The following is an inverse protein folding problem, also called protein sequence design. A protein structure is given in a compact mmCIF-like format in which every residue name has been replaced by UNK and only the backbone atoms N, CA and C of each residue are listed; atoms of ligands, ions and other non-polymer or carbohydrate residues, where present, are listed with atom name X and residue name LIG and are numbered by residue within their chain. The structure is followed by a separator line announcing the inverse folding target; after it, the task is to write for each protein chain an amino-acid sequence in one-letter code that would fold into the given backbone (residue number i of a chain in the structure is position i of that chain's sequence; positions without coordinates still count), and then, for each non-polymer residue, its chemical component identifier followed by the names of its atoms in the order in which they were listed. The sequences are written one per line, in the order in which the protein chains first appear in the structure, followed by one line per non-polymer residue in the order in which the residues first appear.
data_IF_485225268303
#
_entry.id   IF_485225268303
#
_cell.length_a   1.000
_cell.length_b   1.000
_cell.length_c   1.000
_cell.angle_alpha   90.00
_cell.angle_beta   90.00
_cell.angle_gamma   90.00
#
_symmetry.space_group_name_H-M   'P 1'
#
loop_
_entity.id
_entity.type
_entity.pdbx_description
1 polymer ?
#
# COMPACT_ATOMS: atom_id res chain seq x y z
N UNK A 1 -15.23 9.34 25.86
CA UNK A 1 -15.61 9.51 24.93
C UNK A 1 -15.70 8.37 23.97
N UNK A 2 -17.11 7.80 23.95
CA UNK A 2 -17.42 7.01 22.67
C UNK A 2 -17.41 7.18 21.52
N UNK A 3 -16.21 7.48 20.41
CA UNK A 3 -16.17 7.30 19.16
C UNK A 3 -17.39 6.44 18.37
N UNK A 4 -18.89 7.01 18.76
CA UNK A 4 -19.61 6.60 18.05
C UNK A 4 -19.31 6.14 16.21
N UNK A 5 -18.67 5.52 15.95
CA UNK A 5 -18.67 4.75 14.23
C UNK A 5 -20.31 4.69 13.99
N UNK A 6 -20.60 5.93 12.85
CA UNK A 6 -22.15 5.10 12.16
C UNK A 6 -21.69 3.77 11.33
N UNK A 7 -22.81 3.16 11.60
CA UNK A 7 -23.11 2.33 10.39
C UNK A 7 -22.72 2.45 9.13
N UNK A 8 -22.27 3.55 8.27
CA UNK A 8 -21.38 4.36 7.59
C UNK A 8 -20.57 4.51 7.18
N UNK A 9 -19.96 4.64 8.28
CA UNK A 9 -18.20 5.41 8.65
C UNK A 9 -17.74 3.60 7.89
N UNK A 10 -16.63 4.05 7.39
CA UNK A 10 -15.55 2.92 7.27
C UNK A 10 -14.36 3.15 7.68
N UNK A 11 -13.58 2.65 8.96
CA UNK A 11 -12.18 3.20 9.45
C UNK A 11 -11.02 1.99 8.58
N UNK A 12 -10.84 2.76 8.27
CA UNK A 12 -9.71 2.12 6.94
C UNK A 12 -7.85 2.42 7.18
N UNK A 13 -7.01 2.11 7.67
CA UNK A 13 -5.46 1.75 7.85
C UNK A 13 -5.31 1.49 6.57
N UNK A 14 -4.63 2.06 5.64
CA UNK A 14 -4.36 2.45 4.01
C UNK A 14 -2.59 1.27 4.08
N UNK A 15 -2.29 1.28 4.94
CA UNK A 15 -0.98 0.69 4.91
C UNK A 15 -0.19 0.31 6.17
N UNK A 16 0.43 -1.27 6.06
CA UNK A 16 0.65 -1.85 7.74
C UNK A 16 1.57 -2.94 7.38
N UNK A 17 2.91 -2.55 7.75
CA UNK A 17 4.30 -3.57 7.42
C UNK A 17 3.77 -4.56 8.48
N UNK A 18 2.81 -4.85 8.88
CA UNK A 18 2.80 -6.22 9.68
C UNK A 18 2.66 -7.51 8.92
N UNK A 19 2.53 -7.60 8.03
CA UNK A 19 2.49 -9.17 6.99
C UNK A 19 4.12 -9.44 7.00
N UNK A 20 5.26 -8.59 7.35
CA UNK A 20 6.56 -8.92 7.44
C UNK A 20 6.53 -9.76 8.98
N UNK A 21 5.87 -9.71 9.61
CA UNK A 21 6.21 -10.48 11.01
C UNK A 21 5.61 -11.59 10.96
N UNK A 22 4.46 -12.09 9.65
CA UNK A 22 4.12 -13.24 9.48
C UNK A 22 5.12 -13.97 9.24
N UNK A 23 6.24 -13.71 8.47
CA UNK A 23 7.15 -14.89 8.24
C UNK A 23 8.41 -15.22 9.85
N UNK A 24 7.99 -14.60 10.71
CA UNK A 24 7.96 -15.31 12.16
C UNK A 24 7.69 -15.95 12.89
N UNK A 25 6.75 -16.12 12.08
CA UNK A 25 5.30 -17.05 12.64
C UNK A 25 4.80 -16.46 13.77
N UNK A 26 4.43 -15.00 13.49
CA UNK A 26 3.61 -14.28 14.59
C UNK A 26 2.08 -15.16 14.40
N UNK A 27 0.89 -15.60 15.21
CA UNK A 27 -0.35 -15.48 14.89
C UNK A 27 -1.19 -13.86 15.08
N UNK A 28 -1.56 -13.33 13.78
CA UNK A 28 -2.85 -12.33 14.48
C UNK A 28 -3.71 -12.30 14.44
N UNK A 29 -4.12 -13.52 15.38
CA UNK A 29 -5.40 -13.97 15.75
C UNK A 29 -5.71 -13.42 17.27
N UNK A 30 -4.09 -13.38 17.43
CA UNK A 30 -3.73 -13.29 19.37
C UNK A 30 -3.03 -11.99 19.58
N UNK A 31 -3.41 -10.98 20.79
CA UNK A 31 -2.80 -9.85 20.94
C UNK A 31 -1.34 -9.72 21.15
N UNK A 32 -0.90 -9.28 20.37
CA UNK A 32 1.31 -9.40 20.17
C UNK A 32 1.73 -8.39 21.12
N UNK A 33 3.31 -9.19 22.02
CA UNK A 33 3.86 -8.12 22.67
C UNK A 33 4.65 -7.00 21.78
N UNK A 34 5.00 -7.72 20.64
CA UNK A 34 5.30 -6.69 19.48
C UNK A 34 4.88 -6.27 18.37
N UNK A 35 4.97 -5.43 17.63
CA UNK A 35 4.43 -4.78 16.65
C UNK A 35 2.90 -3.58 17.11
N UNK A 36 2.82 -3.34 16.04
CA UNK A 36 1.84 -2.18 16.12
C UNK A 36 0.52 -2.98 15.98
N UNK A 37 0.17 -4.28 14.88
CA UNK A 37 -1.27 -4.27 14.69
C UNK A 37 -1.29 -6.12 14.97
N UNK A 38 -2.21 -6.60 15.63
CA UNK A 38 -2.88 -7.78 15.60
C UNK A 38 -4.73 -7.47 15.33
N UNK A 39 -5.21 -8.55 14.91
CA UNK A 39 -7.17 -8.40 15.13
C UNK A 39 -7.36 -8.33 15.85
N UNK A 40 -6.91 -8.38 17.20
CA UNK A 40 -7.40 -8.45 18.61
C UNK A 40 -7.26 -6.66 19.19
N UNK A 41 -6.50 -6.27 18.50
CA UNK A 41 -6.02 -4.75 18.91
C UNK A 41 -7.03 -3.69 17.33
N UNK A 42 -6.76 -4.47 16.58
CA UNK A 42 -7.57 -3.49 14.98
C UNK A 42 -9.30 -3.33 15.49
N UNK A 43 -9.65 -4.86 15.84
CA UNK A 43 -10.87 -4.88 16.53
C UNK A 43 -11.58 -3.72 18.10
N UNK A 44 -11.01 -4.01 18.95
CA UNK A 44 -10.76 -2.93 19.53
C UNK A 44 -10.45 -1.16 19.59
N UNK A 45 -10.04 -1.59 18.95
CA UNK A 45 -9.72 -0.07 18.21
C UNK A 45 -10.71 0.67 16.79
N UNK A 46 -11.53 -0.25 16.81
CA UNK A 46 -12.86 0.10 15.60
C UNK A 46 -11.88 0.12 14.21
N UNK A 47 -11.23 -0.33 13.93
CA UNK A 47 -10.97 -0.86 12.61
C UNK A 47 -11.31 -1.53 11.79
N UNK A 48 -12.12 -1.33 10.41
CA UNK A 48 -13.02 -2.10 9.58
C UNK A 48 -12.49 -2.60 8.74
N UNK A 49 -11.12 -2.23 7.88
CA UNK A 49 -9.85 -2.59 7.17
C UNK A 49 -8.80 -2.26 6.92
N UNK A 50 -7.89 -3.00 6.80
CA UNK A 50 -6.44 -2.62 6.52
C UNK A 50 -5.72 -2.91 5.45
N UNK A 51 -4.85 -2.32 4.36
CA UNK A 51 -4.27 -2.83 3.59
C UNK A 51 -2.81 -3.20 4.34
N UNK A 52 -2.94 -4.70 3.88
CA UNK A 52 -1.59 -5.52 4.47
C UNK A 52 -0.33 -5.08 3.11
N UNK A 53 0.62 -4.33 3.79
CA UNK A 53 1.78 -4.13 2.62
C UNK A 53 2.75 -5.61 2.01
N UNK A 54 2.74 -5.98 1.12
CA UNK A 54 3.31 -6.88 0.65
C UNK A 54 4.74 -6.14 -0.01
N UNK A 55 5.70 -5.73 1.40
CA UNK A 55 6.73 -4.85 0.87
C UNK A 55 7.88 -5.70 0.52
N UNK A 56 8.77 -5.54 -0.35
CA UNK A 56 10.23 -6.09 -0.55
C UNK A 56 11.09 -4.84 -0.51
N UNK A 57 11.97 -5.40 0.32
CA UNK A 57 13.22 -4.88 0.39
C UNK A 57 14.00 -3.77 -0.93
N UNK A 58 14.70 -3.17 -0.51
CA UNK A 58 15.42 -2.08 -2.10
C UNK A 58 16.56 -3.58 -2.41
N UNK A 59 17.17 -3.68 -1.45
CA UNK A 59 18.39 -4.37 -1.11
C UNK A 59 18.78 -5.64 -2.24
N UNK A 60 17.04 -6.27 -2.30
CA UNK A 60 17.10 -7.82 -3.09
C UNK A 60 17.03 -7.72 -4.41
N UNK A 61 17.41 -8.43 -5.36
CA UNK A 61 17.22 -8.65 -6.94
C UNK A 61 15.99 -9.17 -6.89
N UNK A 62 15.44 -8.61 -8.50
CA UNK A 62 14.09 -9.02 -9.39
C UNK A 62 13.79 -10.05 -8.74
N UNK A 63 14.95 -11.58 -9.03
CA UNK A 63 14.10 -12.46 -8.39
C UNK A 63 13.90 -13.28 -7.32
N UNK A 64 14.73 -12.45 -5.81
CA UNK A 64 14.77 -12.55 -4.38
C UNK A 64 13.53 -12.12 -4.10
N UNK A 65 13.10 -10.46 -4.39
CA UNK A 65 12.20 -9.68 -4.84
C UNK A 65 10.41 -10.78 -5.20
N UNK A 66 10.57 -11.12 -6.39
CA UNK A 66 9.67 -12.55 -6.43
C UNK A 66 9.38 -13.28 -5.59
N UNK A 67 10.15 -13.77 -4.86
CA UNK A 67 9.99 -15.07 -4.29
C UNK A 67 9.20 -14.56 -3.13
N UNK A 68 10.32 -13.50 -2.33
CA UNK A 68 9.65 -13.02 -1.19
C UNK A 68 8.36 -12.61 -0.95
N UNK A 69 7.61 -11.57 -2.36
CA UNK A 69 6.29 -11.22 -2.66
C UNK A 69 5.28 -12.61 -2.52
N UNK A 70 5.53 -13.41 -3.32
CA UNK A 70 5.28 -14.72 -3.25
C UNK A 70 4.76 -15.56 -1.60
N UNK A 71 5.76 -15.49 -1.29
CA UNK A 71 5.70 -15.99 0.44
C UNK A 71 5.33 -15.35 1.50
N UNK A 72 5.22 -14.08 1.30
CA UNK A 72 4.35 -13.27 1.72
C UNK A 72 3.31 -13.17 1.64
N UNK A 73 2.74 -13.00 0.38
CA UNK A 73 0.93 -13.10 0.02
C UNK A 73 0.97 -14.78 0.27
N UNK A 74 1.12 -15.57 0.48
CA UNK A 74 1.10 -17.62 1.17
C UNK A 74 0.33 -16.88 2.39
N UNK A 75 1.69 -15.95 3.12
CA UNK A 75 1.87 -16.34 4.81
C UNK A 75 0.81 -15.28 5.15
N UNK A 76 0.05 -14.02 4.31
CA UNK A 76 -1.18 -13.41 5.00
C UNK A 76 -2.36 -14.44 4.34
N UNK A 77 -2.26 -15.21 3.74
CA UNK A 77 -3.45 -16.00 3.72
C UNK A 77 -3.90 -17.14 4.40
N UNK A 78 -2.41 -17.41 4.74
CA UNK A 78 -2.59 -18.52 5.94
C UNK A 78 -3.09 -17.67 7.24
N UNK A 79 -2.41 -16.63 7.55
CA UNK A 79 -3.26 -15.84 8.79
C UNK A 79 -4.49 -15.00 8.74
N UNK A 80 -5.10 -14.96 7.32
CA UNK A 80 -6.39 -14.65 7.29
C UNK A 80 -7.23 -16.17 7.81
N UNK A 81 -7.28 -16.96 7.14
CA UNK A 81 -7.84 -18.43 6.81
C UNK A 81 -7.68 -18.83 8.01
N UNK A 82 -6.51 -18.82 8.78
CA UNK A 82 -6.19 -19.15 10.46
C UNK A 82 -6.79 -17.92 10.89
N UNK A 83 -8.05 -16.82 11.01
CA UNK A 83 -8.44 -16.52 11.87
C UNK A 83 -9.78 -15.79 11.14
N UNK A 84 -10.40 -16.44 10.28
CA UNK A 84 -11.57 -16.52 9.47
C UNK A 84 -13.07 -16.26 10.12
N UNK A 85 -12.80 -15.95 11.50
CA UNK A 85 -14.24 -15.82 12.68
C UNK A 85 -14.04 -13.68 13.18
N UNK A 86 -12.42 -13.61 12.32
CA UNK A 86 -12.40 -12.10 13.20
C UNK A 86 -11.90 -11.60 11.89
N UNK A 87 -11.39 -12.12 10.94
CA UNK A 87 -11.07 -11.53 9.37
C UNK A 87 -11.67 -12.22 8.26
N UNK A 88 -11.35 -11.18 7.04
CA UNK A 88 -11.57 -11.61 6.14
C UNK A 88 -11.01 -11.07 4.81
N UNK A 89 -10.73 -11.94 3.23
CA UNK A 89 -10.03 -10.75 2.43
C UNK A 89 -11.35 -9.81 1.70
N UNK A 90 -10.66 -8.75 1.42
CA UNK A 90 -12.02 -7.39 0.50
C UNK A 90 -10.83 -7.51 -0.95
N UNK A 91 -11.57 -7.73 -2.00
CA UNK A 91 -10.98 -7.25 -3.26
C UNK A 91 -11.82 -5.83 -3.83
N UNK A 92 -13.06 -5.58 -3.08
CA UNK A 92 -13.79 -4.49 -3.50
C UNK A 92 -14.41 -3.84 -1.98
N UNK A 93 -15.19 -1.97 -2.14
CA UNK A 93 -14.93 -1.52 -0.98
C UNK A 93 -16.55 -2.35 -1.37
N UNK A 94 -17.02 -3.09 -2.07
CA UNK A 94 -18.73 -3.75 -1.58
C UNK A 94 -18.01 -4.53 -0.38
N UNK A 95 -17.43 -6.04 -0.70
CA UNK A 95 -16.87 -6.81 0.06
C UNK A 95 -17.03 -6.63 1.45
N UNK A 96 -15.51 -5.07 1.59
CA UNK A 96 -15.71 -4.96 2.51
C UNK A 96 -16.48 -4.24 3.26
N UNK A 97 -17.49 -3.90 3.06
CA UNK A 97 -18.73 -3.12 3.56
C UNK A 97 -19.40 -4.40 4.21
N UNK A 98 -19.53 -5.74 2.98
CA UNK A 98 -20.16 -7.09 3.61
C UNK A 98 -19.45 -7.59 4.98
N UNK A 99 -18.38 -7.31 4.85
CA UNK A 99 -17.34 -8.58 5.84
C UNK A 99 -17.99 -6.95 6.87
N UNK A 100 -17.69 -6.05 7.03
CA UNK A 100 -18.18 -5.40 7.98
C UNK A 100 -19.66 -5.46 8.90
N UNK A 101 -20.58 -5.88 7.77
CA UNK A 101 -21.67 -6.32 8.29
C UNK A 101 -21.98 -7.47 9.45
N UNK A 102 -20.75 -8.36 8.78
CA UNK A 102 -20.60 -9.81 9.31
C UNK A 102 -19.76 -9.87 10.89
N UNK A 103 -18.92 -8.43 10.70
CA UNK A 103 -18.19 -7.99 11.99
C UNK A 103 -16.79 -8.69 11.97
N UNK A 104 -16.69 -8.44 10.63
CA UNK A 104 -15.31 -9.06 9.99
C UNK A 104 -14.47 -7.63 10.05
N UNK A 105 -12.80 -7.72 10.06
CA UNK A 105 -12.31 -6.89 9.61
C UNK A 105 -11.66 -7.61 8.23
N UNK A 106 -11.76 -6.29 7.41
CA UNK A 106 -11.38 -6.27 5.80
C UNK A 106 -10.17 -6.54 5.55
N UNK A 107 -9.02 -7.47 5.06
CA UNK A 107 -7.96 -7.55 4.91
C UNK A 107 -7.68 -6.93 3.45
N UNK A 108 -7.39 -6.04 2.82
CA UNK A 108 -6.61 -5.77 1.32
C UNK A 108 -4.94 -6.38 1.12
N UNK A 109 -4.87 -5.69 0.02
CA UNK A 109 -3.23 -6.73 -0.14
C UNK A 109 -2.94 -5.20 -1.11
N UNK A 110 -1.80 -4.62 -1.00
CA UNK A 110 -1.19 -3.61 -1.51
C UNK A 110 0.64 -3.96 -1.56
N UNK A 111 0.84 -3.66 -3.03
CA UNK A 111 2.60 -4.14 -2.92
C UNK A 111 2.96 -2.58 -2.72
N UNK A 112 4.48 -3.07 -1.85
CA UNK A 112 5.25 -1.91 -1.88
C UNK A 112 6.44 -2.57 -2.23
N UNK A 113 6.62 -1.36 -3.07
CA UNK A 113 8.25 -1.49 -4.17
C UNK A 113 7.98 -2.27 -5.02
N UNK A 114 7.61 -1.90 -6.41
CA UNK A 114 7.34 -2.65 -7.75
C UNK A 114 8.45 -3.20 -8.09
N UNK A 115 9.91 -3.37 -7.15
CA UNK A 115 10.37 -4.58 -8.05
C UNK A 115 10.58 -6.05 -8.50
N UNK A 116 9.11 -6.57 -7.95
CA UNK A 116 8.83 -7.60 -7.99
C UNK A 116 8.19 -8.00 -9.42
N UNK A 117 7.76 -6.79 -9.85
CA UNK A 117 7.20 -6.74 -11.50
C UNK A 117 8.15 -7.06 -12.34
N UNK A 118 9.35 -6.82 -12.20
CA UNK A 118 10.62 -6.76 -12.57
C UNK A 118 10.38 -6.09 -14.25
N UNK A 119 10.59 -6.43 -15.08
CA UNK A 119 10.58 -5.71 -16.49
C UNK A 119 9.17 -6.65 -17.69
N UNK A 120 8.13 -6.69 -16.79
CA UNK A 120 7.62 -7.65 -17.46
C UNK A 120 5.77 -7.68 -16.80
N UNK A 121 5.40 -7.27 -17.34
CA UNK A 121 3.86 -6.66 -17.08
C UNK A 121 3.15 -7.93 -16.68
N UNK A 122 3.75 -9.24 -17.10
CA UNK A 122 2.95 -10.54 -16.55
C UNK A 122 2.85 -11.03 -15.19
N UNK A 123 3.84 -10.38 -14.41
CA UNK A 123 4.12 -10.13 -12.83
C UNK A 123 2.94 -9.33 -12.28
N UNK A 124 2.47 -8.57 -12.93
CA UNK A 124 1.50 -7.42 -12.37
C UNK A 124 0.32 -7.97 -12.59
N UNK A 125 0.12 -9.13 -13.55
CA UNK A 125 -1.28 -9.67 -13.91
C UNK A 125 -1.32 -10.93 -12.73
N UNK A 126 -0.30 -11.31 -12.38
CA UNK A 126 -0.14 -11.91 -11.69
C UNK A 126 -0.85 -11.69 -10.02
N UNK A 127 0.19 -10.90 -9.52
CA UNK A 127 -0.05 -10.18 -8.48
C UNK A 127 -1.61 -9.40 -8.14
N UNK A 128 -2.19 -8.81 -9.88
CA UNK A 128 -3.73 -8.54 -9.35
C UNK A 128 -4.55 -10.17 -9.32
N UNK A 129 -4.59 -10.93 -9.62
CA UNK A 129 -5.28 -12.73 -9.52
C UNK A 129 -4.81 -12.86 -7.95
N UNK A 130 -3.84 -12.81 -6.97
CA UNK A 130 -3.68 -12.91 -5.60
C UNK A 130 -4.28 -11.57 -4.86
N UNK A 131 -4.59 -10.86 -5.55
CA UNK A 131 -5.53 -10.09 -4.83
C UNK A 131 -5.05 -8.12 -4.52
N UNK A 132 -3.90 -7.80 -4.98
CA UNK A 132 -3.02 -7.00 -4.73
C UNK A 132 -4.22 -5.93 -5.77
N UNK A 133 -4.18 -4.61 -4.82
CA UNK A 133 -5.46 -3.68 -5.22
C UNK A 133 -4.51 -2.06 -5.19
N UNK A 134 -3.66 -2.00 -4.49
CA UNK A 134 -2.95 -0.76 -4.85
C UNK A 134 -1.08 -1.47 -5.32
N UNK A 135 -0.59 -0.36 -6.13
CA UNK A 135 0.58 -0.58 -6.30
C UNK A 135 1.76 0.63 -6.10
N UNK A 136 2.57 0.61 -4.62
CA UNK A 136 3.57 1.61 -4.30
C UNK A 136 4.89 1.44 -4.86
N UNK A 137 5.13 2.41 -6.32
CA UNK A 137 6.13 2.36 -7.38
C UNK A 137 7.25 1.77 -6.75
N UNK A 138 8.09 2.40 -6.18
CA UNK A 138 9.22 2.66 -5.51
C UNK A 138 9.26 2.13 -3.74
N UNK A 139 10.60 2.06 -2.99
CA UNK A 139 10.74 2.18 -1.86
C UNK A 139 11.73 3.27 -1.69
N UNK A 140 12.69 3.46 -0.96
CA UNK A 140 13.76 4.30 -0.43
C UNK A 140 15.42 4.18 -1.92
N UNK A 141 14.74 3.23 -2.74
CA UNK A 141 15.51 3.23 -4.23
C UNK A 141 14.45 3.43 -5.67
N UNK A 142 15.61 4.08 -6.66
CA UNK A 142 14.97 4.13 -7.80
C UNK A 142 14.83 2.42 -7.74
N UNK A 143 14.17 2.35 -9.25
CA UNK A 143 13.66 0.70 -10.02
C UNK A 143 13.29 1.35 -11.21
N UNK A 144 13.12 -0.20 -11.41
CA UNK A 144 13.00 -0.23 -13.09
C UNK A 144 11.51 0.75 -13.18
N UNK A 145 10.74 1.28 -12.71
CA UNK A 145 9.56 1.91 -12.62
C UNK A 145 10.11 3.14 -12.29
N UNK A 146 10.48 3.67 -11.71
CA UNK A 146 10.48 5.21 -11.13
C UNK A 146 11.69 5.78 -10.40
N UNK A 147 11.81 7.19 -10.09
CA UNK A 147 12.50 7.80 -9.28
C UNK A 147 11.99 7.83 -7.65
N UNK A 148 12.77 7.18 -6.73
CA UNK A 148 12.38 7.58 -5.43
C UNK A 148 12.51 9.02 -4.62
N UNK A 149 12.12 9.13 -4.03
CA UNK A 149 12.20 10.50 -3.29
C UNK A 149 13.51 10.52 -2.09
N UNK A 150 14.58 9.50 -2.01
CA UNK A 150 15.41 9.05 -0.98
C UNK A 150 16.49 9.13 -1.54
N UNK A 151 17.06 8.97 -2.76
CA UNK A 151 18.21 9.74 -3.50
C UNK A 151 18.27 10.37 -4.40
N UNK A 152 19.42 11.27 -4.31
CA UNK A 152 19.53 12.74 -4.79
C UNK A 152 19.76 13.00 -5.88
N UNK A 153 20.27 11.82 -6.67
CA UNK A 153 20.27 11.87 -8.46
C UNK A 153 19.15 10.93 -8.85
N UNK A 154 18.35 11.75 -9.58
CA UNK A 154 17.52 10.92 -10.72
C UNK A 154 18.20 10.07 -11.74
N UNK A 155 17.56 8.99 -11.64
CA UNK A 155 17.50 8.10 -12.90
C UNK A 155 16.73 8.55 -13.95
N UNK A 156 15.57 8.54 -13.82
CA UNK A 156 14.88 8.61 -14.92
C UNK A 156 14.21 9.87 -14.95
N UNK A 157 14.30 10.83 -13.91
CA UNK A 157 13.53 12.25 -14.03
C UNK A 157 12.01 12.25 -13.59
N UNK A 158 11.63 11.32 -13.06
CA UNK A 158 10.38 10.78 -13.40
C UNK A 158 9.89 9.27 -13.25
N UNK A 159 8.94 8.69 -13.97
CA UNK A 159 8.51 7.76 -14.48
C UNK A 159 9.65 7.02 -15.49
N UNK A 160 9.89 5.56 -15.56
CA UNK A 160 10.49 5.43 -16.37
C UNK A 160 9.92 5.35 -17.73
N UNK A 161 10.30 4.46 -19.11
CA UNK A 161 9.89 4.64 -20.29
C UNK A 161 8.96 2.78 -19.38
N UNK A 162 9.19 1.84 -18.76
CA UNK A 162 8.44 0.91 -18.30
C UNK A 162 7.53 1.11 -17.23
N UNK A 163 7.97 2.29 -16.58
CA UNK A 163 6.51 2.91 -15.61
C UNK A 163 5.69 3.49 -16.23
N UNK A 164 5.72 3.98 -17.35
CA UNK A 164 4.54 4.49 -18.54
C UNK A 164 3.61 3.32 -18.46
N UNK A 165 4.25 2.30 -18.83
CA UNK A 165 3.67 0.95 -19.32
C UNK A 165 2.57 0.69 -17.80
N UNK A 166 3.44 0.27 -16.81
CA UNK A 166 2.99 -0.12 -15.40
C UNK A 166 1.99 1.05 -15.33
N UNK A 167 1.73 2.04 -15.34
CA UNK A 167 0.75 3.21 -14.62
C UNK A 167 -0.53 2.59 -15.84
N UNK A 168 -0.11 2.76 -17.50
CA UNK A 168 -1.74 2.34 -17.71
C UNK A 168 -1.89 0.95 -17.64
N UNK A 169 -1.22 -0.06 -17.49
CA UNK A 169 -1.51 -1.55 -17.00
C UNK A 169 -2.24 -1.36 -15.67
N UNK A 170 -2.09 -0.71 -14.72
CA UNK A 170 -2.52 -0.26 -13.32
C UNK A 170 -4.08 -0.30 -13.44
N UNK A 171 -3.89 1.13 -14.17
CA UNK A 171 -5.89 1.74 -14.46
C UNK A 171 -6.49 0.61 -15.02
N UNK A 172 -5.66 -0.13 -16.21
CA UNK A 172 -6.84 -0.98 -16.81
C UNK A 172 -7.10 -2.41 -16.05
N UNK A 173 -6.33 -2.64 -14.82
CA UNK A 173 -6.55 -3.30 -14.10
C UNK A 173 -7.53 -3.15 -12.72
N UNK A 174 -7.34 -1.94 -12.65
CA UNK A 174 -7.89 -1.13 -11.22
C UNK A 174 -7.61 -1.74 -10.15
N UNK A 175 -5.79 -1.42 -9.94
CA UNK A 175 -4.91 -1.31 -9.16
C UNK A 175 -4.64 0.14 -9.09
N UNK A 176 -5.03 0.73 -8.24
CA UNK A 176 -4.53 2.14 -7.35
C UNK A 176 -3.14 2.40 -7.77
N UNK A 177 -2.79 3.23 -8.11
CA UNK A 177 -1.62 3.49 -7.94
C UNK A 177 -0.84 5.11 -6.73
N UNK A 178 0.14 4.10 -5.63
CA UNK A 178 0.28 4.76 -4.61
C UNK A 178 1.27 5.73 -4.95
N UNK A 179 1.61 7.51 -4.88
CA UNK A 179 2.77 7.94 -4.97
C UNK A 179 3.67 8.07 -3.61
N UNK A 180 3.34 7.32 -2.36
CA UNK A 180 4.54 6.85 -1.39
C UNK A 180 5.65 6.59 -1.72
N UNK A 181 6.36 7.58 -0.90
CA UNK A 181 7.82 7.01 -1.55
C UNK A 181 8.52 7.58 -2.76
N UNK A 182 7.85 7.76 -3.94
CA UNK A 182 8.16 8.55 -5.11
C UNK A 182 8.59 9.67 -4.79
N UNK A 183 9.61 9.80 -5.93
CA UNK A 183 9.72 11.61 -6.01
C UNK A 183 9.04 12.72 -6.79
N UNK A 184 9.20 13.70 -6.56
CA UNK A 184 8.39 14.85 -6.77
C UNK A 184 7.96 14.73 -8.54
N UNK A 185 8.84 14.65 -9.11
CA UNK A 185 8.78 14.51 -10.47
C UNK A 185 8.32 13.21 -10.99
N UNK A 186 8.43 11.98 -10.25
CA UNK A 186 7.31 10.95 -9.84
C UNK A 186 5.74 10.94 -10.14
N UNK A 187 5.81 11.81 -8.81
CA UNK A 187 4.21 12.08 -8.25
C UNK A 187 3.78 13.33 -9.57
N UNK A 188 4.60 14.34 -9.98
CA UNK A 188 4.14 14.44 -11.16
C UNK A 188 3.57 13.68 -12.17
N UNK A 189 4.49 12.83 -12.58
CA UNK A 189 4.43 12.12 -13.89
C UNK A 189 2.83 11.19 -13.68
N UNK A 190 3.16 10.82 -12.31
CA UNK A 190 1.69 9.95 -12.08
C UNK A 190 0.33 10.74 -12.28
N UNK A 191 0.29 12.19 -12.00
CA UNK A 191 -0.99 12.70 -12.09
C UNK A 191 -1.09 12.74 -13.77
N UNK A 192 -0.07 12.81 -14.18
CA UNK A 192 -0.35 12.99 -15.85
C UNK A 192 -0.72 11.90 -16.81
N UNK A 193 0.34 11.21 -16.07
CA UNK A 193 -0.04 9.47 -17.59
C UNK A 193 -1.38 8.63 -16.59
N UNK A 194 -1.40 8.64 -15.10
CA UNK A 194 -2.73 7.71 -14.83
C UNK A 194 -3.87 8.78 -15.17
N UNK A 195 -5.00 7.79 -15.39
CA UNK A 195 -6.57 7.82 -15.92
C UNK A 195 -7.32 7.93 -14.67
N UNK A 196 -6.99 7.56 -13.86
CA UNK A 196 -7.71 6.97 -12.27
C UNK A 196 -6.80 7.73 -11.37
N UNK A 197 -7.58 8.35 -9.99
CA UNK A 197 -7.23 8.98 -9.01
C UNK A 197 -6.11 8.50 -8.79
N UNK A 198 -4.76 8.95 -7.99
CA UNK A 198 -3.69 8.32 -7.57
C UNK A 198 -3.80 8.68 -5.95
N UNK A 199 -3.37 7.97 -5.17
CA UNK A 199 -3.46 7.99 -3.52
C UNK A 199 -1.89 7.77 -3.35
N UNK A 200 -1.58 8.90 -1.93
CA UNK A 200 -0.81 8.53 -0.62
C UNK A 200 -1.01 7.62 0.39
N UNK A 201 -0.70 6.58 0.14
CA UNK A 201 -1.17 5.37 1.21
C UNK A 201 -0.80 5.64 2.63
N UNK A 202 0.42 6.49 2.53
CA UNK A 202 1.36 6.98 4.22
C UNK A 202 2.36 7.87 3.83
N UNK A 203 1.85 8.86 3.91
CA UNK A 203 2.50 10.48 3.68
C UNK A 203 2.28 11.34 4.30
N UNK A 204 2.99 12.58 4.66
CA UNK A 204 2.87 13.64 5.67
C UNK A 204 2.80 15.24 5.04
N UNK A 205 2.83 15.68 5.61
CA UNK A 205 2.76 17.43 5.62
C UNK A 205 4.60 17.70 5.70
N UNK A 206 5.19 17.98 4.29
CA UNK A 206 6.01 18.89 3.95
C UNK A 206 6.25 20.16 4.89
N UNK A 207 4.89 20.81 4.83
CA UNK A 207 5.14 22.18 5.71
C UNK A 207 5.29 21.69 7.42
N UNK A 208 4.85 21.43 7.65
CA UNK A 208 5.29 20.26 9.15
C UNK A 208 6.22 19.87 9.23
N UNK A 209 6.95 19.17 8.61
CA UNK A 209 8.16 18.29 8.60
C UNK A 209 9.02 18.35 7.17
N UNK A 210 10.30 18.71 7.10
CA UNK A 210 11.12 19.21 6.41
C UNK A 210 11.57 17.72 6.31
N UNK A 211 10.59 16.58 5.16
CA UNK A 211 11.60 15.16 4.84
C UNK A 211 11.07 15.33 3.61
N UNK A 212 11.53 14.53 2.30
CA UNK A 212 11.62 14.25 1.16
C UNK A 212 10.08 13.09 1.18
N UNK A 213 9.82 12.59 2.17
CA UNK A 213 9.17 11.57 2.38
C UNK A 213 7.21 12.41 2.34
N UNK A 214 7.36 13.94 2.45
CA UNK A 214 6.39 13.97 2.96
C UNK A 214 6.04 14.76 1.75
N UNK A 215 4.44 15.36 1.42
CA UNK A 215 4.41 16.21 0.42
C UNK A 215 4.28 17.45 0.58
N UNK A 216 4.75 18.24 -0.71
CA UNK A 216 4.52 19.76 -0.45
C UNK A 216 2.93 20.23 -0.45
N UNK A 217 2.46 21.45 0.34
CA UNK A 217 1.33 21.97 0.13
C UNK A 217 0.96 22.05 -1.54
N UNK A 218 1.62 22.26 -2.21
CA UNK A 218 1.02 22.42 -3.69
C UNK A 218 0.49 20.83 -4.02
N UNK A 219 1.49 19.75 -4.18
CA UNK A 219 1.33 18.68 -4.18
C UNK A 219 0.07 18.11 -3.69
N UNK A 220 -0.27 18.29 -2.64
CA UNK A 220 -1.73 18.06 -1.38
C UNK A 220 -2.96 18.58 -2.39
N UNK A 221 -2.63 20.08 -3.30
CA UNK A 221 -3.65 20.48 -3.85
C UNK A 221 -3.90 19.51 -4.90
N UNK A 222 -2.98 19.63 -6.08
CA UNK A 222 -2.89 19.12 -7.10
C UNK A 222 -3.60 17.37 -6.91
N UNK A 223 -2.76 16.84 -5.99
CA UNK A 223 -3.54 15.23 -5.64
C UNK A 223 -4.91 15.44 -5.34
N UNK A 224 -5.36 15.89 -4.25
CA UNK A 224 -6.81 16.28 -4.07
C UNK A 224 -8.02 16.66 -5.48
N UNK A 225 -7.35 18.09 -6.32
CA UNK A 225 -7.80 18.42 -7.60
C UNK A 225 -7.57 17.11 -9.10
N UNK A 226 -7.05 16.15 -8.36
CA UNK A 226 -7.09 15.08 -9.38
C UNK A 226 -7.94 14.04 -8.61
N UNK A 227 -8.60 14.28 -7.73
CA UNK A 227 -9.38 13.52 -7.00
C UNK A 227 -8.76 11.90 -5.93
N UNK A 228 -7.70 12.44 -5.98
CA UNK A 228 -6.76 11.38 -5.04
C UNK A 228 -6.99 11.71 -3.54
N UNK A 229 -6.20 10.89 -2.88
CA UNK A 229 -6.52 10.83 -1.35
C UNK A 229 -5.00 11.00 -0.77
N UNK A 230 -4.60 11.27 0.55
CA UNK A 230 -3.67 11.23 1.37
C UNK A 230 -3.90 10.55 2.66
N UNK A 231 -3.46 9.85 3.07
CA UNK A 231 -3.15 9.46 4.32
C UNK A 231 -2.16 9.87 5.34
N UNK A 232 -2.36 9.97 6.28
CA UNK A 232 -1.53 10.14 7.18
C UNK A 232 -0.66 9.20 7.73
N UNK A 233 0.69 9.19 7.86
CA UNK A 233 1.37 8.41 8.06
C UNK A 233 2.50 8.75 9.62
N UNK A 234 1.73 7.48 10.44
CA UNK A 234 2.20 7.64 11.89
C UNK A 234 3.68 7.47 12.31
N UNK A 235 4.47 7.46 10.97
CA UNK A 235 6.24 7.13 11.62
C UNK A 235 6.54 8.44 12.02
N UNK A 236 7.40 8.64 13.37
CA UNK A 236 7.69 9.88 13.83
C UNK A 236 8.57 11.06 13.35
N UNK A 237 9.78 9.81 12.31
CA UNK A 237 11.38 10.88 12.23
C UNK A 237 10.55 11.73 10.73
N UNK A 238 9.07 11.65 9.83
CA UNK A 238 8.51 12.42 9.36
C UNK A 238 6.96 12.65 9.10
#
# INVERSE_FOLDING_TARGET
MSWIHSDKDFVLDSHCDTPGMLLEGIDLGKRQKRGHVDFVRAREGGVDGMFFAIYSPPEFTEEEAVAHAVRLISKCYDAVDGNSDVAAFAFSPEQAFENKRKGLISVFLGMENGTPIQNDLAYLHLYHRFGIRYLTLCHNRHNQICDSCMPMEPEWGGLSPFGKEVVAECNRLGIMLDCSHASDETFYDLLKYSSTPVIASHSSCRALCSHPRNMSDIMLRDLASAGGVVQINFYPKF
#
